data_IF_983502482560
#
_entry.id   IF_983502482560
#
_cell.length_a   1.000
_cell.length_b   1.000
_cell.length_c   1.000
_cell.angle_alpha   90.00
_cell.angle_beta   90.00
_cell.angle_gamma   90.00
#
_symmetry.space_group_name_H-M   'P 1'
#
loop_
_entity.id
_entity.type
_entity.pdbx_description
1 polymer ?
#
# COMPACT_ATOMS: atom_id res chain seq x y z
N UNK A 1 -65.94 -7.08 34.66
CA UNK A 1 -64.88 -8.09 34.41
C UNK A 1 -64.39 -7.40 32.86
N UNK A 2 -64.59 -6.31 32.25
CA UNK A 2 -64.03 -6.84 31.29
C UNK A 2 -62.85 -5.30 31.04
N UNK A 3 -62.40 -4.33 32.12
CA UNK A 3 -61.13 -3.32 32.46
C UNK A 3 -59.85 -4.45 32.87
N UNK A 4 -60.47 -5.24 33.97
CA UNK A 4 -58.76 -5.88 34.39
C UNK A 4 -58.61 -7.03 33.45
N UNK A 5 -59.58 -7.47 32.09
CA UNK A 5 -59.12 -8.39 31.12
C UNK A 5 -58.09 -7.64 30.54
N UNK A 6 -58.61 -5.91 30.33
CA UNK A 6 -57.62 -5.43 29.33
C UNK A 6 -56.68 -4.56 29.90
N UNK A 7 -56.47 -4.46 30.89
CA UNK A 7 -55.19 -4.28 31.67
C UNK A 7 -54.22 -5.28 31.87
N UNK A 8 -54.74 -6.68 32.13
CA UNK A 8 -53.74 -7.52 31.95
C UNK A 8 -53.24 -7.92 30.51
N UNK A 9 -53.68 -7.71 29.25
CA UNK A 9 -53.19 -8.06 28.45
C UNK A 9 -52.12 -6.97 28.12
N UNK A 10 -52.37 -5.65 28.46
CA UNK A 10 -51.87 -4.39 28.36
C UNK A 10 -50.19 -5.13 29.03
N UNK A 11 -50.42 -5.28 30.33
CA UNK A 11 -49.27 -5.76 30.62
C UNK A 11 -48.32 -7.40 30.32
N UNK A 12 -48.96 -7.98 29.85
CA UNK A 12 -48.69 -8.89 28.85
C UNK A 12 -47.86 -8.71 27.90
N UNK A 13 -48.71 -7.76 27.38
CA UNK A 13 -47.78 -7.32 26.07
C UNK A 13 -46.50 -6.34 26.28
N UNK A 14 -46.44 -5.65 27.15
CA UNK A 14 -45.17 -4.74 27.80
C UNK A 14 -44.14 -5.66 28.20
N UNK A 15 -44.41 -6.60 28.57
CA UNK A 15 -43.64 -7.75 29.08
C UNK A 15 -42.96 -8.32 28.08
N UNK A 16 -43.70 -9.08 26.90
CA UNK A 16 -43.23 -9.48 25.62
C UNK A 16 -42.76 -8.26 25.38
N UNK A 17 -42.57 -7.12 25.01
CA UNK A 17 -41.89 -6.42 24.13
C UNK A 17 -40.66 -6.08 24.82
N UNK A 18 -41.01 -6.17 26.41
CA UNK A 18 -39.35 -6.26 27.70
C UNK A 18 -38.30 -7.22 26.90
N UNK A 19 -39.29 -8.17 27.28
CA UNK A 19 -38.23 -9.46 26.73
C UNK A 19 -38.00 -9.62 25.04
N UNK A 20 -38.35 -9.15 24.10
CA UNK A 20 -38.12 -9.09 22.72
C UNK A 20 -36.82 -8.23 22.74
N UNK A 21 -36.97 -6.86 23.48
CA UNK A 21 -36.25 -5.94 23.38
C UNK A 21 -34.34 -6.42 23.75
N UNK A 22 -35.47 -7.25 25.28
CA UNK A 22 -33.61 -7.46 25.75
C UNK A 22 -32.86 -8.68 25.02
N UNK A 23 -33.60 -9.33 24.20
CA UNK A 23 -32.83 -10.72 23.14
C UNK A 23 -32.25 -9.61 22.47
N UNK A 24 -33.61 -8.40 21.62
CA UNK A 24 -32.59 -7.96 20.42
C UNK A 24 -31.25 -7.12 20.97
N UNK A 25 -30.95 -6.51 22.16
CA UNK A 25 -29.75 -5.57 22.80
C UNK A 25 -28.79 -6.90 22.97
N UNK A 26 -29.14 -8.04 23.63
CA UNK A 26 -28.16 -9.54 23.46
C UNK A 26 -27.53 -9.51 22.83
N UNK A 27 -27.89 -9.85 21.67
CA UNK A 27 -28.11 -10.23 20.01
C UNK A 27 -26.83 -9.32 19.69
N UNK A 28 -27.19 -7.88 19.48
CA UNK A 28 -26.04 -6.72 19.24
C UNK A 28 -25.18 -6.80 19.72
N UNK A 29 -25.04 -6.50 21.23
CA UNK A 29 -24.07 -6.96 21.87
C UNK A 29 -23.00 -7.59 21.89
N UNK A 30 -23.58 -9.34 21.54
CA UNK A 30 -22.55 -10.08 20.92
C UNK A 30 -22.14 -10.00 19.39
N UNK A 31 -22.45 -9.42 18.91
CA UNK A 31 -22.39 -9.00 17.35
C UNK A 31 -21.46 -7.95 17.40
N UNK A 32 -21.24 -7.50 18.33
CA UNK A 32 -20.40 -5.93 18.41
C UNK A 32 -19.08 -6.80 18.87
N UNK A 33 -19.63 -7.22 20.13
CA UNK A 33 -18.49 -8.09 20.56
C UNK A 33 -17.71 -8.93 19.89
N UNK A 34 -18.25 -10.26 19.11
CA UNK A 34 -17.30 -10.79 17.93
C UNK A 34 -17.12 -9.67 17.06
N UNK A 35 -17.94 -8.94 16.56
CA UNK A 35 -16.70 -7.57 15.51
C UNK A 35 -16.05 -6.97 16.02
N UNK A 36 -15.55 -6.79 17.08
CA UNK A 36 -14.81 -6.09 18.23
C UNK A 36 -13.61 -6.97 18.27
N UNK A 37 -13.75 -8.58 18.73
CA UNK A 37 -12.68 -9.94 18.13
C UNK A 37 -12.28 -9.77 17.16
N UNK A 38 -12.87 -10.08 16.26
CA UNK A 38 -12.68 -10.10 14.69
C UNK A 38 -12.01 -9.09 14.31
N UNK A 39 -12.05 -8.29 14.37
CA UNK A 39 -10.84 -6.92 14.48
C UNK A 39 -9.55 -6.57 15.22
N UNK A 40 -9.83 -7.23 16.35
CA UNK A 40 -8.54 -6.83 16.97
C UNK A 40 -7.47 -7.99 17.06
N UNK A 41 -8.45 -9.27 17.12
CA UNK A 41 -7.51 -10.39 16.57
C UNK A 41 -6.74 -10.99 15.12
N UNK A 42 -7.37 -9.85 14.67
CA UNK A 42 -7.04 -10.02 13.40
C UNK A 42 -5.81 -9.01 12.92
N UNK A 43 -5.95 -7.86 13.41
CA UNK A 43 -5.04 -6.96 14.04
C UNK A 43 -3.73 -6.89 14.37
N UNK A 44 -3.63 -8.48 15.24
CA UNK A 44 -2.57 -8.71 15.83
C UNK A 44 -1.37 -9.15 15.24
N UNK A 45 -0.96 -9.19 14.17
CA UNK A 45 -0.41 -9.62 13.15
C UNK A 45 0.25 -9.22 12.20
N UNK A 46 0.44 -7.95 11.88
CA UNK A 46 0.21 -7.56 10.17
C UNK A 46 2.29 -6.82 10.25
N UNK A 47 2.43 -7.63 10.60
CA UNK A 47 4.21 -7.30 11.00
C UNK A 47 5.09 -6.88 9.36
N UNK A 48 4.06 -7.42 8.50
CA UNK A 48 4.55 -7.72 6.83
C UNK A 48 3.49 -6.33 5.95
N UNK A 49 2.83 -5.74 6.78
CA UNK A 49 1.90 -4.47 5.64
C UNK A 49 2.01 -3.51 6.38
N UNK A 50 2.34 -2.41 5.52
CA UNK A 50 3.04 -0.86 5.57
C UNK A 50 1.40 0.09 5.89
N UNK A 51 0.60 -0.64 5.37
CA UNK A 51 -0.75 0.48 5.07
C UNK A 51 -1.57 0.44 6.60
N UNK A 52 -1.07 -0.59 7.73
CA UNK A 52 -1.57 0.19 8.51
C UNK A 52 -0.88 1.50 9.32
N UNK A 53 0.22 1.35 9.21
CA UNK A 53 1.19 3.48 9.39
C UNK A 53 0.25 4.25 8.78
N UNK A 54 -0.07 3.87 7.32
CA UNK A 54 -0.59 4.99 6.36
C UNK A 54 -2.02 5.35 6.85
N UNK A 55 -2.76 4.20 7.55
CA UNK A 55 -4.04 4.48 8.15
C UNK A 55 -4.30 5.43 9.65
N UNK A 56 -3.14 5.09 10.30
CA UNK A 56 -2.41 5.59 11.64
C UNK A 56 -2.03 7.11 11.29
N UNK A 57 -1.71 7.83 9.99
CA UNK A 57 -1.40 9.70 9.97
C UNK A 57 -2.30 10.36 10.05
N UNK A 58 -2.10 11.08 11.09
CA UNK A 58 -3.54 12.19 11.26
C UNK A 58 -4.17 12.67 9.93
N UNK A 59 -4.89 12.70 9.20
CA UNK A 59 -5.87 13.25 8.37
C UNK A 59 -5.44 14.16 7.70
N UNK A 60 -5.51 13.79 6.65
CA UNK A 60 -5.62 15.32 5.40
C UNK A 60 -3.73 16.05 5.88
N UNK A 61 -2.70 15.19 6.13
CA UNK A 61 -1.54 15.52 6.99
C UNK A 61 -0.59 15.36 5.83
N UNK A 62 -0.53 14.53 4.62
CA UNK A 62 0.80 13.98 3.38
C UNK A 62 0.13 14.74 2.33
N UNK A 63 0.67 15.90 1.85
CA UNK A 63 0.49 16.52 0.82
C UNK A 63 0.75 16.20 -0.53
N UNK A 64 1.98 14.70 -0.75
CA UNK A 64 2.31 13.53 -1.47
C UNK A 64 2.03 12.15 -1.04
N UNK A 65 0.89 10.87 -1.97
CA UNK A 65 1.61 9.98 -1.75
C UNK A 65 1.91 9.00 -2.65
N UNK A 66 2.97 8.29 -2.41
CA UNK A 66 3.37 7.27 -3.86
C UNK A 66 2.67 6.03 -3.34
N UNK A 67 1.67 5.57 -4.39
CA UNK A 67 0.97 4.23 -4.65
C UNK A 67 1.84 3.18 -5.43
N UNK A 68 2.00 1.93 -4.59
CA UNK A 68 2.38 0.83 -5.62
C UNK A 68 2.61 -0.36 -4.57
N UNK A 69 3.89 -1.25 -4.83
CA UNK A 69 4.36 -2.10 -4.76
C UNK A 69 5.98 -2.08 -3.91
N UNK A 70 6.43 -3.11 -3.79
CA UNK A 70 7.31 -3.09 -2.94
C UNK A 70 8.69 -2.10 -3.88
N UNK A 71 8.51 -1.96 -5.22
CA UNK A 71 9.74 -1.47 -5.95
C UNK A 71 9.45 0.30 -5.46
N UNK A 72 8.41 0.74 -4.89
CA UNK A 72 7.89 2.07 -4.57
C UNK A 72 8.71 2.39 -2.83
N UNK A 73 8.03 1.25 -2.13
CA UNK A 73 8.52 1.66 -0.79
C UNK A 73 9.95 1.38 -0.52
N UNK A 74 10.44 0.23 -1.69
CA UNK A 74 11.87 0.44 -1.40
C UNK A 74 13.26 1.73 -2.08
N UNK A 75 12.31 2.74 -3.05
CA UNK A 75 12.69 3.45 -3.72
C UNK A 75 12.64 5.25 -3.32
N UNK A 76 11.77 4.99 -2.28
CA UNK A 76 11.20 6.47 -1.56
C UNK A 76 11.06 6.81 -0.06
N UNK A 77 12.29 7.55 0.71
CA UNK A 77 12.36 7.53 1.84
C UNK A 77 11.29 8.93 2.24
N UNK A 78 10.06 8.81 2.60
CA UNK A 78 9.26 9.97 2.90
C UNK A 78 9.75 11.07 3.77
N UNK A 79 10.74 10.52 5.21
CA UNK A 79 11.04 11.41 6.45
C UNK A 79 12.45 12.26 5.51
N UNK A 80 13.21 11.78 4.57
CA UNK A 80 13.93 12.27 4.16
C UNK A 80 13.81 13.47 3.02
N UNK A 81 12.50 13.34 2.49
CA UNK A 81 11.73 14.30 1.45
C UNK A 81 11.31 15.20 2.25
N UNK A 82 10.86 14.87 3.73
CA UNK A 82 10.53 15.87 4.68
C UNK A 82 11.70 16.76 4.89
N UNK A 83 12.43 15.98 5.32
CA UNK A 83 13.90 16.44 5.66
C UNK A 83 14.52 17.86 4.94
N UNK A 84 14.63 17.22 3.61
CA UNK A 84 15.56 18.03 2.79
C UNK A 84 14.36 19.31 2.08
N UNK A 85 13.59 19.36 1.78
CA UNK A 85 12.28 19.82 0.96
C UNK A 85 11.04 20.07 1.87
N UNK A 86 10.72 19.54 2.75
CA UNK A 86 9.41 20.04 3.35
C UNK A 86 8.47 19.54 3.00
N UNK A 87 8.60 18.21 2.31
CA UNK A 87 7.29 17.50 1.91
C UNK A 87 6.88 16.82 2.62
N UNK A 88 6.06 16.86 3.27
CA UNK A 88 4.80 15.92 3.42
C UNK A 88 4.28 14.70 2.97
N UNK A 89 5.04 13.82 2.84
CA UNK A 89 4.83 12.37 1.49
C UNK A 89 4.72 11.53 2.69
N UNK A 90 4.08 9.88 2.01
CA UNK A 90 3.43 9.29 2.47
C UNK A 90 3.68 8.32 1.05
N UNK A 91 3.70 6.76 1.71
CA UNK A 91 3.54 5.52 0.89
C UNK A 91 2.98 4.50 1.37
N UNK A 92 1.90 4.67 0.29
CA UNK A 92 0.24 3.52 0.24
C UNK A 92 1.33 2.72 -0.50
N UNK A 93 1.90 1.73 -0.15
CA UNK A 93 2.65 0.65 -0.72
C UNK A 93 2.12 -1.31 0.10
N UNK A 94 2.25 -2.02 -0.90
CA UNK A 94 2.51 -3.46 -0.19
C UNK A 94 3.06 -4.28 -0.99
N UNK A 95 4.03 -5.08 -0.54
CA UNK A 95 4.66 -6.23 -1.01
C UNK A 95 3.70 -6.84 -2.03
N UNK A 96 3.89 -6.97 -3.83
CA UNK A 96 3.32 -7.57 -4.86
C UNK A 96 1.68 -6.77 -4.79
N UNK A 97 2.07 -5.54 -5.16
CA UNK A 97 0.51 -5.05 -5.17
C UNK A 97 -0.07 -5.48 -6.35
N UNK A 98 -1.06 -6.19 -6.62
CA UNK A 98 -1.97 -6.56 -7.84
C UNK A 98 -2.22 -5.15 -8.47
N UNK A 99 -2.17 -5.49 -9.60
CA UNK A 99 -2.25 -4.22 -10.72
C UNK A 99 -3.94 -3.84 -10.49
N UNK A 100 -5.03 -4.81 -10.32
CA UNK A 100 -6.81 -3.97 -9.67
C UNK A 100 -6.74 -3.57 -8.43
N UNK A 101 -5.79 -3.49 -7.68
CA UNK A 101 -5.36 -3.02 -6.34
C UNK A 101 -5.35 -1.63 -6.25
N UNK A 102 -4.43 -1.25 -7.55
CA UNK A 102 -3.92 0.21 -7.31
C UNK A 102 -5.29 0.98 -7.50
N UNK A 103 -6.14 0.92 -8.12
CA UNK A 103 -7.69 1.51 -8.23
C UNK A 103 -8.40 1.95 -6.95
N UNK A 104 -8.27 0.53 -5.91
CA UNK A 104 -8.83 0.91 -4.56
C UNK A 104 -7.99 1.61 -3.87
N UNK A 105 -6.92 1.07 -4.24
CA UNK A 105 -5.30 2.19 -3.21
C UNK A 105 -6.16 3.53 -3.51
N UNK A 106 -5.92 4.38 -4.62
CA UNK A 106 -6.21 5.36 -5.03
C UNK A 106 -7.62 6.17 -4.20
N UNK A 107 -8.59 5.31 -4.15
CA UNK A 107 -9.94 5.33 -3.27
C UNK A 107 -9.03 5.60 -1.69
N UNK A 108 -8.79 4.17 -1.65
CA UNK A 108 -8.32 5.06 -0.14
C UNK A 108 -7.19 6.09 0.94
N UNK A 109 -6.45 6.07 -0.19
CA UNK A 109 -5.88 7.80 -0.11
C UNK A 109 -6.54 8.72 -0.30
N UNK A 110 -7.51 8.82 -1.21
CA UNK A 110 -8.29 10.02 -0.92
C UNK A 110 -9.20 10.60 0.06
N UNK A 111 -9.48 8.65 0.73
CA UNK A 111 -10.50 9.04 1.72
C UNK A 111 -10.13 9.10 2.94
N UNK A 112 -8.61 9.14 2.95
CA UNK A 112 -7.93 9.33 3.99
C UNK A 112 -7.03 10.40 4.41
N UNK A 113 -6.50 11.28 3.01
CA UNK A 113 -5.02 12.00 3.22
C UNK A 113 -5.40 13.26 2.05
N UNK A 114 -6.39 13.22 1.46
CA UNK A 114 -6.47 14.53 0.65
C UNK A 114 -5.42 15.12 -0.14
N UNK A 115 -4.33 14.20 -0.73
CA UNK A 115 -3.06 14.74 -0.94
C UNK A 115 -3.03 15.69 -2.38
N UNK A 116 -2.37 16.59 -2.45
CA UNK A 116 -2.40 17.55 -3.66
C UNK A 116 -1.73 16.77 -5.13
N UNK A 117 -0.93 15.71 -5.01
CA UNK A 117 -0.20 15.05 -5.78
C UNK A 117 -0.08 13.26 -5.60
N UNK A 118 -0.89 12.36 -6.09
CA UNK A 118 -0.30 10.97 -5.69
C UNK A 118 0.10 10.74 -7.39
N UNK A 119 1.80 9.92 -7.02
CA UNK A 119 2.45 9.07 -8.04
C UNK A 119 1.89 7.55 -7.90
N UNK A 120 1.76 7.10 -8.69
CA UNK A 120 1.42 5.49 -9.18
C UNK A 120 2.40 5.03 -9.64
N UNK A 121 3.04 4.60 -9.01
CA UNK A 121 3.98 3.34 -10.03
C UNK A 121 3.60 1.79 -10.58
N UNK A 122 3.95 2.14 -11.91
CA UNK A 122 3.35 1.20 -12.93
C UNK A 122 3.84 -0.32 -12.39
N UNK A 123 5.13 -0.84 -11.85
CA UNK A 123 5.85 -1.73 -11.45
C UNK A 123 4.62 -2.63 -10.92
N UNK A 124 3.40 -3.00 -11.18
CA UNK A 124 2.43 -4.25 -10.61
C UNK A 124 2.22 -4.66 -12.32
N UNK A 125 2.15 -3.76 -13.23
CA UNK A 125 1.80 -3.97 -14.43
C UNK A 125 2.98 -4.76 -15.13
N UNK A 126 4.44 -4.26 -14.70
CA UNK A 126 5.73 -4.88 -15.92
C UNK A 126 5.89 -6.06 -15.13
N UNK A 127 5.43 -6.68 -13.65
CA UNK A 127 5.95 -7.91 -13.13
C UNK A 127 4.46 -9.13 -13.36
N UNK A 128 3.47 -9.00 -14.08
CA UNK A 128 1.80 -9.51 -14.04
C UNK A 128 1.49 -9.67 -12.71
N UNK A 129 1.40 -8.44 -11.50
CA UNK A 129 1.18 -9.34 -10.91
C UNK A 129 -0.49 -8.97 -10.20
N UNK A 130 -0.98 -9.75 -10.43
CA UNK A 130 -2.44 -10.33 -10.44
C UNK A 130 -2.98 -11.91 -9.77
N UNK A 131 -4.31 -11.71 -9.29
CA UNK A 131 -4.56 -12.90 -8.29
C UNK A 131 -4.43 -14.61 -9.18
N UNK A 132 -5.16 -14.28 -10.63
CA UNK A 132 -4.74 -15.20 -11.62
C UNK A 132 -3.64 -15.61 -12.32
N UNK A 133 -2.08 -15.24 -11.77
CA UNK A 133 -1.06 -15.42 -12.75
C UNK A 133 -0.82 -16.72 -12.07
N UNK A 134 -1.19 -17.57 -12.85
CA UNK A 134 -1.07 -19.22 -13.36
C UNK A 134 0.41 -19.63 -13.06
N UNK A 135 1.78 -18.82 -12.77
CA UNK A 135 3.13 -19.10 -12.67
C UNK A 135 3.10 -18.76 -11.74
N UNK A 136 2.78 -18.75 -10.39
CA UNK A 136 2.80 -18.82 -9.37
C UNK A 136 2.50 -19.89 -8.46
N UNK A 137 2.89 -20.40 -7.38
CA UNK A 137 2.30 -21.41 -6.45
C UNK A 137 1.02 -21.05 -5.81
N UNK A 138 0.03 -21.99 -5.40
CA UNK A 138 -0.84 -21.73 -4.68
C UNK A 138 -0.08 -21.27 -3.48
N UNK A 139 0.56 -21.55 -2.42
CA UNK A 139 0.87 -20.68 -1.58
C UNK A 139 1.52 -19.45 -1.41
N UNK A 140 2.22 -19.00 -2.48
CA UNK A 140 3.13 -17.91 -3.01
C UNK A 140 1.26 -17.00 -3.34
N UNK A 141 0.39 -17.15 -3.83
CA UNK A 141 -0.70 -16.77 -4.39
C UNK A 141 -1.60 -16.36 -3.47
N UNK A 142 -1.71 -17.49 -1.94
CA UNK A 142 -2.03 -16.79 -1.27
C UNK A 142 -1.89 -15.93 -0.31
N UNK A 143 -0.16 -15.90 0.24
CA UNK A 143 0.47 -15.13 0.58
C UNK A 143 0.48 -13.77 -0.11
N UNK A 144 0.59 -13.50 -1.53
CA UNK A 144 -0.01 -12.27 -2.44
C UNK A 144 -1.05 -11.58 -2.31
N UNK A 145 -2.11 -12.29 -2.06
CA UNK A 145 -3.31 -12.11 -1.71
C UNK A 145 -3.58 -11.44 -0.35
N UNK A 146 -2.84 -12.39 1.17
CA UNK A 146 -3.15 -11.89 1.93
C UNK A 146 -2.30 -10.40 1.85
N UNK A 147 -0.89 -10.02 1.23
CA UNK A 147 -0.52 -8.66 1.54
C UNK A 147 -1.22 -7.41 0.98
N UNK A 148 -2.04 -7.95 -0.30
CA UNK A 148 -3.36 -6.93 -0.70
C UNK A 148 -4.25 -6.64 -0.12
N UNK A 149 -4.86 -7.55 0.85
CA UNK A 149 -6.38 -7.37 1.52
C UNK A 149 -5.63 -7.11 3.04
N UNK A 150 -4.84 -7.73 3.73
CA UNK A 150 -4.75 -7.44 4.91
C UNK A 150 -4.18 -6.12 5.49
N UNK A 151 -4.29 -5.41 6.47
CA UNK A 151 -4.21 -4.28 6.68
C UNK A 151 -5.60 -3.19 5.98
N UNK A 152 -6.44 -3.42 4.92
CA UNK A 152 -7.15 -2.69 4.50
C UNK A 152 -8.24 -2.58 5.48
N UNK A 153 -8.67 -1.19 5.47
CA UNK A 153 -10.05 -1.07 6.17
C UNK A 153 -10.97 -1.74 5.35
N UNK A 154 -12.56 -2.31 6.30
CA UNK A 154 -13.21 -2.33 5.75
C UNK A 154 -14.09 -1.95 5.23
N UNK A 155 -14.09 -1.84 3.63
CA UNK A 155 -14.56 -0.77 2.86
C UNK A 155 -15.52 -1.33 1.69
N UNK A 156 -16.94 -0.79 1.59
CA UNK A 156 -17.29 -1.63 -0.19
C UNK A 156 -16.10 -1.36 -1.07
N UNK A 157 -15.05 -0.95 -1.21
CA UNK A 157 -13.75 -0.98 -2.15
C UNK A 157 -13.18 -1.97 -1.95
N UNK A 158 -12.92 -2.33 -0.37
CA UNK A 158 -12.17 -4.16 -0.10
C UNK A 158 -13.34 -5.78 -0.44
N UNK A 159 -14.30 -5.29 -0.29
CA UNK A 159 -15.50 -5.92 -0.92
C UNK A 159 -15.27 -5.92 -2.53
N UNK A 160 -15.10 -5.24 -3.37
CA UNK A 160 -14.74 -5.18 -4.77
C UNK A 160 -13.78 -5.73 -4.88
N UNK A 161 -12.48 -5.49 -4.62
CA UNK A 161 -11.28 -6.06 -4.21
C UNK A 161 -11.13 -7.62 -4.47
N UNK A 162 -11.84 -8.28 -3.00
CA UNK A 162 -11.81 -9.34 -2.72
C UNK A 162 -13.12 -10.60 -3.40
N UNK A 163 -13.81 -9.51 -4.72
CA UNK A 163 -14.63 -10.10 -5.13
C UNK A 163 -13.87 -10.67 -6.84
N UNK A 164 -12.92 -9.55 -7.10
CA UNK A 164 -12.28 -9.46 -7.98
C UNK A 164 -11.45 -10.46 -8.19
N UNK A 165 -10.48 -10.83 -6.89
CA UNK A 165 -9.03 -11.19 -6.59
C UNK A 165 -10.50 -12.97 -6.66
N UNK A 166 -11.44 -13.00 -6.05
CA UNK A 166 -11.61 -14.58 -6.15
C UNK A 166 -12.17 -14.85 -7.48
N UNK A 167 -12.72 -13.73 -8.20
CA UNK A 167 -13.15 -14.15 -9.96
C UNK A 167 -11.98 -14.46 -10.72
N UNK A 168 -10.50 -13.54 -10.18
CA UNK A 168 -9.58 -13.89 -11.27
C UNK A 168 -8.95 -15.71 -10.57
N UNK A 169 -8.92 -16.01 -9.69
CA UNK A 169 -8.91 -17.15 -9.16
C UNK A 169 -9.72 -18.47 -9.61
N UNK A 170 -10.93 -17.51 -10.41
CA UNK A 170 -11.96 -18.54 -10.46
C UNK A 170 -12.78 -19.20 -9.17
N UNK A 171 -12.42 -19.22 -8.31
CA UNK A 171 -13.23 -19.38 -6.71
C UNK A 171 -14.71 -18.86 -6.76
N UNK A 172 -14.73 -19.73 -5.72
CA UNK A 172 -15.89 -19.65 -4.97
C UNK A 172 -16.63 -18.63 -4.53
N UNK A 173 -17.91 -18.71 -3.83
CA UNK A 173 -18.43 -17.35 -2.84
C UNK A 173 -17.73 -17.90 -1.78
N UNK A 174 -17.45 -18.98 -1.34
CA UNK A 174 -17.17 -19.32 0.42
C UNK A 174 -15.80 -18.87 -0.01
N UNK A 175 -14.67 -18.96 -0.91
CA UNK A 175 -13.39 -18.29 -0.93
C UNK A 175 -13.50 -16.79 -0.68
N UNK A 176 -14.43 -16.17 -1.20
CA UNK A 176 -14.81 -14.90 -1.25
C UNK A 176 -15.09 -14.23 0.42
N UNK A 177 -15.59 -15.35 1.53
CA UNK A 177 -15.79 -14.84 2.42
C UNK A 177 -14.55 -15.50 3.33
N UNK A 178 -13.88 -16.12 2.98
CA UNK A 178 -11.97 -16.20 3.47
C UNK A 178 -11.18 -15.17 3.17
N UNK A 179 -11.37 -14.69 2.18
CA UNK A 179 -10.51 -13.38 1.87
C UNK A 179 -10.85 -12.38 2.60
N UNK A 180 -12.31 -11.97 2.94
CA UNK A 180 -12.98 -11.05 3.35
C UNK A 180 -12.56 -10.61 4.30
N UNK A 181 -13.05 -11.75 5.33
CA UNK A 181 -12.30 -11.76 7.04
C UNK A 181 -11.20 -12.62 7.50
N UNK A 182 -9.86 -11.29 7.53
CA UNK A 182 -8.84 -11.67 7.73
C UNK A 182 -8.57 -12.74 9.28
N UNK A 183 -9.92 -12.62 10.05
CA UNK A 183 -9.60 -14.20 11.16
C UNK A 183 -9.51 -15.67 10.12
N UNK A 184 -10.46 -15.10 9.30
CA UNK A 184 -10.78 -16.93 8.38
C UNK A 184 -9.26 -16.99 8.45
N UNK A 185 -7.95 -16.29 8.03
CA UNK A 185 -6.79 -16.96 7.24
C UNK A 185 -5.57 -16.90 8.88
N UNK A 186 -5.58 -15.69 9.49
CA UNK A 186 -5.23 -15.06 10.61
C UNK A 186 -5.46 -16.20 12.05
N UNK A 187 -6.78 -16.84 12.14
CA UNK A 187 -7.11 -17.27 13.34
C UNK A 187 -6.29 -18.01 13.87
N UNK A 188 -5.49 -19.01 13.49
CA UNK A 188 -4.34 -19.31 13.90
C UNK A 188 -2.85 -18.69 14.60
N UNK A 189 -2.74 -17.95 13.87
CA UNK A 189 -1.78 -16.90 14.99
C UNK A 189 -2.30 -16.26 16.22
N UNK A 190 -1.12 -17.01 17.15
CA UNK A 190 -1.00 -16.78 18.70
C UNK A 190 -1.90 -14.96 18.85
N UNK A 191 -2.68 -14.85 19.76
CA UNK A 191 -2.75 -13.46 19.84
C UNK A 191 -1.88 -12.87 20.91
N UNK A 192 -0.96 -11.42 20.37
CA UNK A 192 -0.23 -10.41 21.00
C UNK A 192 -1.29 -9.59 21.90
N UNK A 193 -2.05 -9.68 22.89
CA UNK A 193 -2.61 -9.51 23.69
C UNK A 193 -2.01 -8.30 24.44
N UNK A 194 -0.69 -7.75 24.29
CA UNK A 194 0.17 -6.40 24.88
C UNK A 194 -0.29 -5.63 23.98
N UNK A 195 -0.05 -6.05 22.35
CA UNK A 195 -0.43 -5.00 21.23
C UNK A 195 -2.44 -4.48 21.34
N UNK A 196 -2.96 -3.40 22.26
CA UNK A 196 -4.35 -3.20 22.29
C UNK A 196 -4.21 -2.17 21.41
N UNK A 197 -3.30 -1.23 20.35
CA UNK A 197 -3.38 -0.49 19.28
C UNK A 197 -2.28 -0.89 18.40
N UNK A 198 -3.63 -1.33 16.94
CA UNK A 198 -3.04 -2.31 16.21
C UNK A 198 -2.79 -1.04 15.12
N UNK A 199 -2.68 0.61 15.12
CA UNK A 199 -1.74 1.40 14.41
C UNK A 199 -0.97 1.79 15.33
N UNK A 200 0.05 0.89 15.11
CA UNK A 200 1.56 1.46 15.27
C UNK A 200 1.84 2.53 14.17
N UNK A 201 2.39 3.57 14.73
CA UNK A 201 2.66 4.84 14.32
C UNK A 201 3.92 4.42 13.31
N UNK A 202 3.97 4.15 12.00
CA UNK A 202 4.95 3.95 11.27
C UNK A 202 5.92 5.38 11.01
N UNK A 203 7.04 5.73 11.76
CA UNK A 203 7.78 6.70 11.76
C UNK A 203 8.30 6.75 10.44
N UNK A 204 8.06 5.70 8.98
CA UNK A 204 9.21 6.10 8.05
C UNK A 204 8.07 5.86 7.23
N UNK A 205 6.53 6.13 7.42
CA UNK A 205 6.33 6.55 6.47
C UNK A 205 5.54 5.70 5.22
N UNK A 206 5.65 4.66 5.90
CA UNK A 206 5.60 3.41 4.72
C UNK A 206 6.87 3.35 3.82
N UNK A 207 8.12 3.87 3.89
CA UNK A 207 9.26 3.05 3.90
C UNK A 207 9.37 1.86 4.39
N UNK A 208 10.25 1.36 3.47
CA UNK A 208 10.89 -0.45 3.67
C UNK A 208 11.79 -0.39 4.98
N UNK A 209 12.68 -1.15 5.05
CA UNK A 209 13.34 -1.40 5.90
C UNK A 209 14.60 -0.41 5.70
N UNK A 210 15.46 -0.78 6.47
CA UNK A 210 16.71 -0.09 6.40
C UNK A 210 17.73 -1.41 6.02
N UNK A 211 18.42 -1.36 4.81
CA UNK A 211 18.97 -2.58 4.16
C UNK A 211 20.28 -1.82 3.26
N UNK A 212 21.25 -2.98 3.59
CA UNK A 212 22.32 -2.74 2.87
C UNK A 212 22.71 -3.97 1.83
N UNK A 213 23.28 -3.38 0.51
CA UNK A 213 23.29 -4.41 -0.44
C UNK A 213 24.60 -5.49 0.72
N UNK A 214 24.17 -6.75 0.22
CA UNK A 214 25.15 -7.65 0.70
C UNK A 214 24.95 -8.98 0.37
N UNK A 215 23.93 -9.38 -0.26
CA UNK A 215 23.49 -10.58 -0.74
C UNK A 215 23.65 -11.09 -2.16
N UNK A 216 23.43 -10.25 -3.30
CA UNK A 216 23.83 -10.73 -4.22
C UNK A 216 24.89 -9.91 -5.37
N UNK A 217 25.83 -10.07 -5.76
CA UNK A 217 25.88 -9.14 -7.04
C UNK A 217 25.47 -9.84 -8.21
N UNK A 218 24.73 -8.72 -8.63
CA UNK A 218 24.15 -9.03 -10.10
C UNK A 218 25.29 -8.35 -11.47
N UNK A 219 25.40 -9.06 -12.65
CA UNK A 219 26.34 -8.80 -13.81
C UNK A 219 25.61 -7.81 -14.69
N UNK A 220 25.90 -6.84 -14.92
CA UNK A 220 25.22 -6.24 -16.06
C UNK A 220 24.79 -6.84 -17.45
N UNK A 221 24.98 -8.29 -17.54
CA UNK A 221 24.78 -9.22 -18.80
C UNK A 221 23.42 -9.81 -18.65
N UNK A 222 23.28 -9.74 -16.92
CA UNK A 222 21.60 -10.04 -16.56
C UNK A 222 20.54 -9.42 -16.87
N UNK A 223 20.93 -7.77 -17.60
CA UNK A 223 19.87 -6.52 -17.47
C UNK A 223 19.74 -6.56 -18.73
N UNK A 224 18.61 -6.45 -19.08
CA UNK A 224 17.93 -6.00 -20.33
C UNK A 224 18.25 -4.43 -20.90
N UNK A 225 18.70 -3.59 -21.61
CA UNK A 225 18.71 -2.39 -21.92
C UNK A 225 16.72 -2.22 -22.29
N UNK A 226 16.65 -0.77 -22.59
CA UNK A 226 15.89 -0.69 -23.23
C UNK A 226 15.83 -0.19 -24.81
N UNK A 227 15.73 -0.96 -25.35
CA UNK A 227 15.39 -1.26 -27.03
C UNK A 227 14.56 -0.55 -27.11
N UNK A 228 13.35 0.14 -27.17
CA UNK A 228 12.42 0.34 -27.38
C UNK A 228 11.30 -0.82 -28.10
N UNK A 229 11.14 -1.37 -27.12
CA UNK A 229 10.38 -2.93 -27.83
C UNK A 229 9.02 -2.30 -26.94
N UNK A 230 8.20 -3.14 -28.06
CA UNK A 230 6.58 -2.75 -27.14
C UNK A 230 6.38 -3.87 -26.94
N UNK A 231 5.37 -4.68 -25.44
CA UNK A 231 4.87 -5.92 -25.51
C UNK A 231 3.55 -5.20 -24.99
N UNK A 232 2.43 -5.76 -25.40
CA UNK A 232 0.66 -5.28 -25.06
C UNK A 232 0.49 -5.66 -23.66
N UNK A 233 -0.05 -5.46 -22.70
CA UNK A 233 -0.82 -6.19 -21.80
C UNK A 233 -2.04 -7.46 -22.28
N UNK A 234 -1.97 -8.07 -21.55
CA UNK A 234 -2.92 -9.22 -21.68
C UNK A 234 -4.20 -8.47 -21.76
N UNK A 235 -5.50 -8.78 -22.00
CA UNK A 235 -7.21 -8.51 -21.92
C UNK A 235 -7.18 -8.30 -20.40
N UNK A 236 -6.86 -9.06 -19.55
CA UNK A 236 -7.05 -8.71 -17.99
C UNK A 236 -6.60 -7.42 -17.41
N UNK A 237 -5.35 -7.53 -17.74
CA UNK A 237 -4.68 -6.72 -17.38
C UNK A 237 -4.73 -5.09 -17.97
N UNK A 238 -5.04 -4.98 -19.44
CA UNK A 238 -5.75 -3.81 -20.08
C UNK A 238 -6.56 -3.63 -19.58
N UNK A 239 -7.72 -4.51 -19.05
CA UNK A 239 -8.59 -3.83 -18.43
C UNK A 239 -8.45 -3.49 -16.69
N UNK A 240 -7.53 -3.86 -15.79
CA UNK A 240 -6.90 -3.36 -15.00
C UNK A 240 -6.62 -1.67 -15.04
N UNK A 241 -5.88 -1.93 -16.04
CA UNK A 241 -4.96 -0.29 -16.54
C UNK A 241 -6.35 0.75 -17.09
N UNK A 242 -6.96 0.01 -17.88
CA UNK A 242 -7.99 1.17 -18.16
C UNK A 242 -9.49 1.57 -16.79
N UNK A 243 -9.28 0.64 -16.00
CA UNK A 243 -10.29 0.82 -14.77
C UNK A 243 -9.30 2.03 -13.60
N UNK A 244 -8.14 1.79 -13.84
CA UNK A 244 -6.74 2.57 -12.89
C UNK A 244 -7.19 4.10 -13.68
N UNK A 245 -7.21 4.24 -14.85
CA UNK A 245 -7.35 5.26 -15.10
C UNK A 245 -8.30 6.11 -15.08
N UNK A 246 -9.52 5.62 -15.62
CA UNK A 246 -10.64 6.24 -14.93
C UNK A 246 -11.13 6.10 -13.24
N UNK A 247 -10.54 5.49 -12.93
CA UNK A 247 -10.85 5.94 -10.76
C UNK A 247 -9.36 7.28 -11.32
N UNK A 248 -8.66 7.12 -11.91
CA UNK A 248 -7.12 8.66 -11.71
C UNK A 248 -8.18 9.77 -12.19
N UNK A 249 -9.37 9.44 -12.77
CA UNK A 249 -9.73 10.85 -13.37
C UNK A 249 -10.84 11.28 -12.69
N UNK A 250 -11.23 10.95 -11.25
CA UNK A 250 -12.37 11.25 -10.49
C UNK A 250 -11.66 11.43 -8.94
N UNK A 251 -10.14 11.26 -9.15
CA UNK A 251 -9.38 12.02 -8.27
C UNK A 251 -9.33 13.58 -8.11
N UNK A 252 -9.46 13.99 -6.25
CA UNK A 252 -9.20 15.17 -6.58
C UNK A 252 -7.81 15.95 -6.70
N UNK A 253 -6.70 14.75 -6.24
CA UNK A 253 -5.11 14.81 -6.57
C UNK A 253 -4.87 14.97 -7.99
N UNK A 254 -3.89 15.49 -8.53
CA UNK A 254 -3.13 15.63 -9.50
C UNK A 254 -2.74 14.04 -9.45
N UNK A 255 -3.00 12.99 -10.34
CA UNK A 255 -2.15 12.03 -10.81
C UNK A 255 -1.46 11.82 -11.56
N UNK A 256 -0.33 11.47 -11.22
CA UNK A 256 1.11 10.87 -11.94
C UNK A 256 1.65 9.83 -12.17
N UNK A 257 1.64 8.73 -13.23
CA UNK A 257 2.36 7.90 -13.48
C UNK A 257 3.46 7.54 -13.66
N UNK A 258 4.29 6.81 -12.77
CA UNK A 258 6.19 6.99 -12.89
C UNK A 258 6.34 5.10 -13.20
N UNK A 259 7.17 5.49 -13.52
CA UNK A 259 8.43 4.09 -13.14
C UNK A 259 9.75 4.58 -12.82
N UNK A 260 9.90 4.05 -11.38
CA UNK A 260 11.55 4.10 -10.58
C UNK A 260 12.96 3.79 -11.75
N UNK A 261 13.77 4.25 -11.35
CA UNK A 261 15.47 4.04 -11.80
C UNK A 261 15.90 2.53 -11.65
N UNK A 262 14.80 2.21 -11.78
CA UNK A 262 15.69 0.10 -11.48
C UNK A 262 15.75 -0.20 -12.99
N UNK A 263 16.43 -1.83 -12.98
CA UNK A 263 17.00 -2.48 -14.03
C UNK A 263 15.68 -3.63 -14.33
N UNK A 264 15.94 -4.11 -15.45
CA UNK A 264 14.82 -5.27 -15.70
C UNK A 264 15.52 -6.26 -16.14
N UNK A 265 15.14 -7.37 -15.84
CA UNK A 265 15.76 -9.04 -16.00
C UNK A 265 15.32 -9.59 -17.49
N UNK A 266 13.89 -8.96 -17.93
CA UNK A 266 13.18 -9.42 -19.04
C UNK A 266 13.13 -8.52 -20.11
N UNK A 267 13.08 -8.52 -21.16
CA UNK A 267 12.71 -7.73 -22.30
C UNK A 267 11.09 -7.75 -22.12
N UNK A 268 10.68 -8.44 -21.70
CA UNK A 268 9.05 -8.50 -21.74
C UNK A 268 9.00 -7.36 -20.74
N UNK A 269 9.99 -6.60 -19.83
CA UNK A 269 9.30 -5.68 -18.82
C UNK A 269 9.35 -4.61 -19.27
N UNK A 270 10.66 -4.47 -20.18
CA UNK A 270 10.90 -3.24 -20.86
C UNK A 270 9.71 -2.63 -22.04
N UNK A 271 9.52 -4.08 -22.91
CA UNK A 271 8.50 -3.92 -23.51
C UNK A 271 6.54 -3.38 -23.24
N UNK A 272 6.55 -3.94 -22.30
CA UNK A 272 5.38 -3.80 -21.24
C UNK A 272 5.52 -2.27 -20.60
N UNK A 273 6.78 -1.70 -20.28
CA UNK A 273 6.58 -0.53 -19.59
C UNK A 273 6.19 0.58 -20.78
N UNK A 274 7.28 0.27 -21.71
CA UNK A 274 6.70 1.45 -23.37
C UNK A 274 5.55 1.08 -23.23
N UNK A 275 5.08 -0.13 -23.17
CA UNK A 275 3.24 0.00 -23.89
C UNK A 275 2.60 1.03 -22.66
N UNK A 276 2.78 0.59 -21.82
CA UNK A 276 2.03 1.27 -20.11
C UNK A 276 2.35 2.76 -20.31
N UNK A 277 3.42 2.96 -20.47
CA UNK A 277 3.57 4.42 -20.92
C UNK A 277 2.90 4.89 -22.29
N UNK A 278 3.37 5.00 -22.80
CA UNK A 278 2.46 4.83 -24.38
C UNK A 278 0.75 5.29 -24.01
N UNK A 279 0.39 4.09 -23.37
CA UNK A 279 -1.12 3.81 -23.59
C UNK A 279 -1.41 5.03 -22.20
N UNK A 280 -0.36 5.22 -21.04
CA UNK A 280 -1.28 6.85 -19.97
C UNK A 280 -1.31 8.06 -21.32
N UNK A 281 -0.26 8.07 -21.35
CA UNK A 281 0.30 9.67 -22.18
C UNK A 281 -1.13 9.67 -23.24
N UNK A 282 -1.48 8.47 -23.81
CA UNK A 282 -2.55 8.33 -24.98
C UNK A 282 -3.71 8.77 -24.45
N UNK A 283 -3.97 8.25 -23.32
CA UNK A 283 -5.51 8.85 -21.93
C UNK A 283 -5.38 10.38 -21.40
N UNK A 284 -4.15 11.09 -22.02
CA UNK A 284 -3.82 12.58 -21.44
C UNK A 284 -3.00 12.49 -20.14
N UNK A 285 -2.73 11.39 -19.32
CA UNK A 285 -2.06 11.53 -18.33
C UNK A 285 -0.66 11.80 -18.09
N UNK A 286 -0.20 12.72 -17.24
CA UNK A 286 0.83 12.80 -17.06
C UNK A 286 1.91 11.40 -16.77
N UNK A 287 3.01 11.10 -16.95
CA UNK A 287 3.64 9.88 -17.36
C UNK A 287 5.51 10.23 -17.39
N UNK A 288 5.79 9.78 -15.86
CA UNK A 288 7.22 10.16 -15.52
C UNK A 288 8.15 8.74 -15.29
N UNK A 289 9.15 9.17 -16.83
CA UNK A 289 9.99 7.83 -16.92
C UNK A 289 11.39 8.07 -16.42
N UNK A 290 11.61 7.60 -14.83
CA UNK A 290 12.76 7.75 -14.13
C UNK A 290 13.83 6.35 -14.51
N UNK A 291 13.04 5.66 -15.32
CA UNK A 291 13.88 4.43 -15.34
C UNK A 291 15.44 4.87 -16.99
N UNK A 292 15.56 5.89 -17.00
CA UNK A 292 16.99 6.74 -17.34
C UNK A 292 17.46 7.29 -16.98
N UNK A 293 17.36 7.87 -15.67
CA UNK A 293 17.65 8.83 -14.65
C UNK A 293 19.17 8.29 -14.32
N UNK A 294 19.37 7.20 -14.04
CA UNK A 294 20.22 6.28 -13.08
C UNK A 294 21.79 7.09 -13.32
N UNK A 295 21.96 6.94 -13.98
CA UNK A 295 23.20 7.94 -14.50
C UNK A 295 23.15 9.34 -13.60
N UNK A 296 22.06 10.10 -14.01
CA UNK A 296 22.10 11.66 -13.62
C UNK A 296 21.88 11.60 -12.19
N UNK A 297 21.36 10.38 -11.74
CA UNK A 297 21.18 9.87 -9.79
C UNK A 297 22.67 9.85 -9.02
N UNK A 298 23.43 9.48 -10.29
CA UNK A 298 24.58 8.35 -10.17
C UNK A 298 24.03 7.08 -9.03
N UNK A 299 23.61 6.47 -9.51
CA UNK A 299 23.31 4.91 -8.84
C UNK A 299 24.48 4.18 -9.33
N UNK A 300 24.77 3.43 -8.67
CA UNK A 300 26.00 1.89 -8.97
C UNK A 300 24.65 1.22 -8.67
N UNK A 301 24.85 0.11 -9.74
CA UNK A 301 23.99 -1.86 -9.81
C UNK A 301 24.90 -2.21 -8.21
N UNK A 302 25.95 -1.99 -8.32
CA UNK A 302 26.71 -3.00 -6.98
C UNK A 302 26.79 -2.41 -5.98
N UNK A 303 26.26 -0.97 -5.62
CA UNK A 303 26.62 -0.15 -4.23
C UNK A 303 24.93 0.03 -3.63
N UNK A 304 24.15 0.53 -4.50
CA UNK A 304 22.90 0.96 -4.84
C UNK A 304 21.46 0.66 -4.64
N UNK A 305 21.80 -1.11 -4.87
CA UNK A 305 21.01 -1.92 -5.17
C UNK A 305 20.90 -3.32 -4.33
N UNK A 306 19.68 -3.76 -3.84
CA UNK A 306 19.56 -5.10 -3.12
C UNK A 306 19.45 -5.69 -4.07
N UNK A 307 18.55 -5.73 -5.25
CA UNK A 307 18.02 -6.47 -6.43
C UNK A 307 17.86 -5.89 -7.52
N UNK A 308 17.82 -6.10 -8.81
CA UNK A 308 18.29 -4.76 -10.21
C UNK A 308 16.30 -4.12 -10.21
N UNK A 309 15.63 -4.70 -9.19
CA UNK A 309 14.18 -3.89 -9.28
C UNK A 309 13.85 -3.25 -7.78
N UNK A 310 14.82 -3.10 -6.55
CA UNK A 310 14.71 -2.77 -5.46
C UNK A 310 16.14 -1.92 -5.18
N UNK A 311 16.16 -0.96 -4.53
CA UNK A 311 16.92 -0.61 -3.56
C UNK A 311 17.19 -0.70 -2.39
N UNK A 312 18.55 -0.62 -2.40
CA UNK A 312 19.32 -0.64 -0.89
C UNK A 312 18.87 1.37 -0.36
N UNK A 313 19.10 1.07 0.92
CA UNK A 313 18.87 2.18 1.71
C UNK A 313 19.92 3.87 1.11
N UNK A 314 21.28 2.93 0.46
CA UNK A 314 21.70 4.10 0.08
C UNK A 314 20.91 4.59 -1.23
N UNK A 315 21.16 3.37 -2.17
CA UNK A 315 20.56 3.95 -3.19
C UNK A 315 18.87 4.42 -3.13
N UNK A 316 17.87 4.49 -2.41
CA UNK A 316 17.10 4.66 -1.60
C UNK A 316 17.19 6.12 -1.24
N UNK A 317 18.19 7.16 -0.39
CA UNK A 317 18.52 8.07 0.17
C UNK A 317 18.61 8.78 -1.60
N UNK A 318 19.46 8.14 -2.55
CA UNK A 318 19.91 9.09 -3.82
C UNK A 318 18.82 9.23 -4.76
N UNK A 319 18.17 8.16 -4.56
CA UNK A 319 16.28 8.56 -5.57
C UNK A 319 15.35 9.95 -4.82
N UNK A 320 15.11 9.14 -3.63
CA UNK A 320 14.56 10.05 -2.68
C UNK A 320 15.30 11.88 -2.62
N UNK A 321 15.91 11.99 -3.16
CA UNK A 321 16.50 13.25 -3.22
C UNK A 321 15.57 13.81 -4.59
N UNK A 322 16.67 13.72 -5.90
CA UNK A 322 15.87 13.25 -6.95
C UNK A 322 14.40 13.34 -7.28
N UNK A 323 13.87 11.94 -6.75
CA UNK A 323 12.13 13.27 -7.10
C UNK A 323 11.61 14.18 -6.28
N UNK A 324 12.21 14.50 -4.88
CA UNK A 324 11.92 15.48 -4.14
C UNK A 324 12.47 16.51 -4.64
N UNK A 325 13.38 16.80 -5.80
CA UNK A 325 13.63 17.77 -6.55
C UNK A 325 12.94 18.04 -7.63
N UNK A 326 12.05 16.96 -8.40
CA UNK A 326 11.31 16.74 -9.47
C UNK A 326 9.83 16.89 -8.47
N UNK A 327 9.56 16.86 -7.52
CA UNK A 327 7.90 17.32 -7.10
C UNK A 327 8.10 18.69 -6.67
N UNK A 328 9.33 19.03 -6.23
CA UNK A 328 9.37 20.88 -5.90
C UNK A 328 9.48 21.47 -7.09
N UNK A 329 9.85 20.80 -8.20
CA UNK A 329 9.97 21.75 -9.64
C UNK A 329 8.59 21.93 -10.57
N UNK A 330 8.14 20.34 -10.37
CA UNK A 330 7.01 20.72 -11.00
C UNK A 330 5.56 20.67 -10.71
N UNK A 331 5.56 20.54 -9.15
CA UNK A 331 4.64 20.73 -8.21
C UNK A 331 4.42 22.18 -7.35
N UNK A 332 3.56 22.67 -6.76
CA UNK A 332 3.33 23.68 -6.31
C UNK A 332 2.88 23.46 -4.49
N UNK A 333 3.94 22.35 -4.46
CA UNK A 333 3.92 21.79 -2.62
C UNK A 333 4.45 23.28 -1.39
N UNK A 334 3.92 22.61 -0.39
CA UNK A 334 4.60 23.83 0.98
C UNK A 334 5.72 22.94 1.37
N UNK A 335 6.56 24.10 1.99
CA UNK A 335 7.45 23.46 2.97
C UNK A 335 6.57 23.35 4.32
N UNK A 336 6.81 21.98 5.28
CA UNK A 336 5.94 21.87 6.12
C UNK A 336 6.73 21.42 7.22
N UNK A 337 8.26 22.39 6.75
CA UNK A 337 9.06 22.01 8.03
C UNK A 337 8.56 23.59 9.82
N UNK A 338 8.38 24.23 9.24
CA UNK A 338 8.17 25.62 10.21
C UNK A 338 6.02 25.24 10.33
N UNK A 339 5.85 24.24 9.70
CA UNK A 339 4.08 24.49 10.29
C UNK A 339 3.67 23.52 11.18
N UNK A 340 3.03 24.99 12.67
CA UNK A 340 2.99 24.40 13.31
C UNK A 340 1.84 22.39 13.70
N UNK A 341 1.12 22.63 12.53
CA UNK A 341 0.32 21.43 12.00
C UNK A 341 0.76 20.42 11.68
N UNK A 342 2.23 19.96 11.58
CA UNK A 342 3.40 19.30 11.45
C UNK A 342 4.14 18.68 12.45
N UNK A 343 3.56 19.24 14.09
CA UNK A 343 4.40 18.77 14.88
C UNK A 343 4.96 17.39 14.96
N UNK A 344 4.30 16.66 15.02
CA UNK A 344 4.05 15.22 14.85
C UNK A 344 5.50 14.62 14.07
N UNK A 345 5.37 15.28 12.96
CA UNK A 345 6.33 14.82 11.29
C UNK A 345 7.42 15.39 11.73
N UNK A 346 7.98 16.40 12.65
CA UNK A 346 8.95 17.17 12.86
C UNK A 346 9.49 16.14 13.70
N UNK A 347 8.55 15.54 14.94
CA UNK A 347 9.19 14.69 16.14
C UNK A 347 9.67 13.14 15.49
N UNK A 348 8.78 12.88 14.27
CA UNK A 348 9.39 11.32 13.77
C UNK A 348 10.11 12.02 13.24
N UNK A 349 10.83 12.96 12.17
CA UNK A 349 12.00 13.32 11.76
C UNK A 349 13.32 13.32 12.51
N UNK A 350 13.00 13.35 14.01
CA UNK A 350 14.18 13.04 14.83
C UNK A 350 14.19 12.05 15.21
N UNK A 351 12.99 11.20 15.25
CA UNK A 351 13.25 9.42 15.39
C UNK A 351 13.68 8.70 14.28
N UNK A 352 13.23 9.04 12.99
CA UNK A 352 14.09 8.57 11.79
C UNK A 352 15.60 8.83 11.61
N UNK A 353 15.85 10.31 12.00
CA UNK A 353 17.21 10.56 11.69
C UNK A 353 18.15 9.73 12.92
N UNK A 354 17.48 9.39 14.25
CA UNK A 354 18.30 8.38 14.89
C UNK A 354 18.03 7.09 14.64
N UNK A 355 17.28 6.33 13.93
CA UNK A 355 17.16 5.01 13.37
C UNK A 355 18.70 4.84 12.39
N UNK A 356 18.34 5.99 11.37
CA UNK A 356 19.40 5.71 10.25
C UNK A 356 20.70 6.05 10.81
N UNK A 357 21.07 6.96 12.04
CA UNK A 357 21.99 6.87 12.55
C UNK A 357 22.68 5.78 13.00
N UNK A 358 21.91 5.52 14.06
CA UNK A 358 22.30 3.95 14.60
C UNK A 358 22.65 2.74 13.29
N UNK A 359 21.84 2.68 12.12
CA UNK A 359 21.91 2.10 11.57
C UNK A 359 23.05 2.04 10.19
N UNK A 360 23.43 3.38 10.04
CA UNK A 360 24.95 3.95 9.29
C UNK A 360 25.99 2.89 10.41
N UNK A 361 26.22 3.39 11.87
CA UNK A 361 27.10 2.93 12.62
C UNK A 361 26.94 1.71 12.44
N UNK A 362 26.46 0.77 12.62
CA UNK A 362 26.08 -0.65 12.89
C UNK A 362 26.39 -1.32 11.89
N UNK A 363 25.70 -0.97 10.94
CA UNK A 363 25.46 -1.81 9.28
C UNK A 363 26.57 -1.21 8.22
N UNK A 364 27.25 0.05 8.68
CA UNK A 364 28.75 0.35 7.69
C UNK A 364 29.54 -0.56 7.47
N UNK A 365 29.26 -2.21 7.84
CA UNK A 365 29.96 -3.31 7.27
C UNK A 365 29.26 -4.52 7.48
N UNK A 366 28.02 -4.83 7.87
CA UNK A 366 27.49 -6.47 7.73
C UNK A 366 26.31 -6.53 6.94
N UNK A 367 25.25 -7.17 6.29
CA UNK A 367 24.22 -7.59 5.99
C UNK A 367 23.37 -8.23 6.67
N UNK A 368 22.19 -7.57 7.32
CA UNK A 368 21.12 -8.78 8.01
C UNK A 368 20.00 -8.25 7.29
N UNK A 369 19.49 -9.13 6.90
CA UNK A 369 17.75 -8.80 6.68
C UNK A 369 17.06 -9.48 7.96
N UNK A 370 16.24 -9.11 8.09
CA UNK A 370 15.60 -9.46 9.62
C UNK A 370 14.34 -10.82 8.99
#
# INVERSE_FOLDING_TARGET
MTKAKSEGNAAERKRRVKKRLAVLLTCLLQAALLLFCVVHLTYMRRAYTRLSGFYALPKNTADVVFVGDSVTFSSFMPMEAFQNEGIAAANYCTNMMFENALRYSLADVQRTQHPKVILVDIAPFLSEHWAGNESWSEQDRDLYISYNLDSRNYTPDRLSLVYEITRDRKGSPADALYYFFDLSRCHDNPPDLARWNNQEKDITRGYGYLVRNGMRQFSPEELCPDDGSITPLKDQEQRYLDQLLETAKTMEAEVVFYTAPVYYRESSQVGRKNYVKNYIEQKGFLFVDFSGDKEAIGLDLAEDFWSPDHFDSLGALKVTKHFSEYLKTHFTLPDRREDPAYADWAADLHAWQTQLQDWTQKDGGAAGCP
#
